data_IF_458097768428
#
_entry.id   IF_458097768428
#
_cell.length_a   1.000
_cell.length_b   1.000
_cell.length_c   1.000
_cell.angle_alpha   90.00
_cell.angle_beta   90.00
_cell.angle_gamma   90.00
#
_symmetry.space_group_name_H-M   'P 1'
#
loop_
_entity.id
_entity.type
_entity.pdbx_description
1 polymer ?
#
# COMPACT_ATOMS: atom_id res chain seq x y z
N UNK A 1 -7.95 -2.00 14.94
CA UNK A 1 -7.35 -2.61 13.80
C UNK A 1 -6.43 -2.70 14.02
N UNK A 2 -5.22 -3.58 14.22
CA UNK A 2 -4.26 -4.15 14.51
C UNK A 2 -3.13 -3.83 13.26
N UNK A 3 -2.44 -2.76 13.52
CA UNK A 3 -0.98 -2.23 12.95
C UNK A 3 0.18 -3.13 13.09
N UNK A 4 0.25 -4.77 13.74
CA UNK A 4 0.70 -5.38 14.09
C UNK A 4 1.57 -6.06 12.73
N UNK A 5 3.07 -5.69 12.24
CA UNK A 5 4.20 -6.37 11.57
C UNK A 5 4.52 -7.12 12.35
N UNK A 6 3.61 -8.63 12.83
CA UNK A 6 4.49 -9.57 13.29
C UNK A 6 5.55 -10.40 12.91
N UNK A 7 5.27 -10.17 11.23
CA UNK A 7 5.85 -10.94 10.26
C UNK A 7 6.91 -10.29 9.46
N UNK A 8 7.90 -10.97 8.48
CA UNK A 8 8.83 -10.17 7.85
C UNK A 8 8.98 -11.46 7.06
N UNK A 9 9.41 -10.91 5.76
CA UNK A 9 9.98 -11.79 5.01
C UNK A 9 11.75 -12.06 4.64
N UNK A 10 12.08 -13.13 5.05
CA UNK A 10 13.94 -13.14 4.69
C UNK A 10 13.98 -12.56 2.99
N UNK A 11 14.74 -12.00 3.02
CA UNK A 11 15.41 -11.79 1.62
C UNK A 11 16.41 -12.43 0.89
N UNK A 12 16.41 -13.41 1.65
CA UNK A 12 17.43 -15.01 0.92
C UNK A 12 16.23 -15.90 0.80
N UNK A 13 15.65 -16.54 1.88
CA UNK A 13 14.59 -17.25 1.81
C UNK A 13 13.47 -17.55 1.45
N UNK A 14 13.38 -16.08 1.29
CA UNK A 14 11.49 -15.74 1.47
C UNK A 14 10.89 -16.27 2.06
N UNK A 15 10.94 -17.12 3.56
CA UNK A 15 10.48 -17.59 4.43
C UNK A 15 9.91 -16.35 5.40
N UNK A 16 8.86 -16.63 6.13
CA UNK A 16 8.25 -15.56 7.28
C UNK A 16 8.54 -15.76 8.39
N UNK A 17 9.13 -14.63 8.79
CA UNK A 17 9.94 -14.73 10.24
C UNK A 17 8.89 -13.66 10.98
N UNK A 18 9.32 -13.77 12.15
CA UNK A 18 8.44 -13.29 13.34
C UNK A 18 9.58 -12.00 13.63
N UNK A 19 9.33 -10.76 13.63
CA UNK A 19 9.92 -9.53 13.92
C UNK A 19 11.02 -9.57 14.80
N UNK A 20 10.40 -10.40 16.25
CA UNK A 20 11.44 -10.91 17.64
C UNK A 20 12.44 -11.49 17.04
N UNK A 21 12.53 -12.40 15.79
CA UNK A 21 14.16 -12.85 15.65
C UNK A 21 14.76 -12.09 14.51
N UNK A 22 16.00 -12.11 15.30
CA UNK A 22 17.17 -11.33 14.66
C UNK A 22 17.59 -12.54 12.99
N UNK A 23 17.14 -13.70 12.94
CA UNK A 23 18.01 -14.61 11.65
C UNK A 23 16.42 -15.20 11.24
N UNK A 24 16.49 -15.41 10.00
CA UNK A 24 16.00 -16.68 8.95
C UNK A 24 16.00 -17.97 9.96
N UNK A 25 14.72 -18.65 10.57
CA UNK A 25 14.90 -19.79 10.56
C UNK A 25 15.26 -20.96 9.60
N UNK A 26 14.74 -21.17 8.56
CA UNK A 26 14.90 -21.08 7.59
C UNK A 26 16.58 -21.81 6.36
N UNK A 27 16.88 -20.11 6.97
CA UNK A 27 18.47 -20.07 5.92
C UNK A 27 19.92 -19.11 7.00
N UNK A 28 19.39 -19.19 8.53
CA UNK A 28 20.52 -18.45 9.40
C UNK A 28 20.93 -17.23 8.84
N UNK A 29 20.28 -16.24 8.05
CA UNK A 29 20.60 -15.15 7.68
C UNK A 29 20.15 -14.08 8.51
N UNK A 30 21.05 -12.76 8.80
CA UNK A 30 20.73 -12.00 9.74
C UNK A 30 19.49 -11.23 8.82
N UNK A 31 18.60 -11.14 10.16
CA UNK A 31 17.59 -10.10 9.08
C UNK A 31 17.39 -8.68 9.67
N UNK A 32 17.65 -7.89 9.28
CA UNK A 32 17.63 -6.52 9.85
C UNK A 32 16.44 -5.83 9.71
N UNK A 33 15.83 -6.22 10.70
CA UNK A 33 14.60 -6.00 11.60
C UNK A 33 14.29 -4.72 11.45
N UNK A 34 15.28 -3.69 11.91
CA UNK A 34 14.92 -2.13 12.09
C UNK A 34 14.81 -1.78 10.56
N UNK A 35 15.89 -2.05 9.58
CA UNK A 35 15.33 -1.64 7.94
C UNK A 35 14.03 -1.42 7.77
N UNK A 36 13.72 -2.34 8.00
CA UNK A 36 12.06 -3.41 7.33
C UNK A 36 11.02 -3.21 7.90
N UNK A 37 10.76 -2.38 9.41
CA UNK A 37 9.98 -1.51 9.76
C UNK A 37 10.08 -0.02 9.81
N UNK A 38 11.06 0.31 9.47
CA UNK A 38 11.11 1.45 8.78
C UNK A 38 10.73 1.65 7.31
N UNK A 39 11.07 0.71 6.13
CA UNK A 39 10.22 0.60 5.28
C UNK A 39 9.11 0.75 5.03
N UNK A 40 8.20 -0.18 5.47
CA UNK A 40 7.05 -0.60 6.04
C UNK A 40 6.13 0.82 6.51
N UNK A 41 6.68 1.63 7.70
CA UNK A 41 6.14 2.98 7.88
C UNK A 41 6.00 3.48 7.26
N UNK A 42 6.85 3.58 6.30
CA UNK A 42 7.31 4.79 5.01
C UNK A 42 6.46 4.53 4.45
N UNK A 43 6.54 3.19 3.93
CA UNK A 43 5.51 2.98 2.54
C UNK A 43 4.05 3.42 2.19
N UNK A 44 3.47 3.36 4.07
CA UNK A 44 2.29 3.35 4.17
C UNK A 44 1.84 5.01 4.18
N UNK A 45 3.13 5.77 4.19
CA UNK A 45 3.04 7.11 3.86
C UNK A 45 2.67 7.81 5.60
N UNK A 46 3.55 7.64 6.66
CA UNK A 46 2.98 8.09 7.83
C UNK A 46 4.20 9.42 7.74
N UNK A 47 3.88 10.20 8.66
CA UNK A 47 5.09 11.79 8.77
C UNK A 47 5.98 11.00 10.12
N UNK A 48 7.20 11.89 10.00
CA UNK A 48 8.06 11.05 10.48
C UNK A 48 8.09 11.34 11.81
N UNK A 49 7.59 11.96 12.60
CA UNK A 49 7.33 12.02 14.13
C UNK A 49 6.11 10.52 14.23
N UNK A 50 5.52 10.30 13.59
CA UNK A 50 4.73 8.97 13.84
C UNK A 50 5.29 8.00 13.76
N UNK A 51 6.41 8.12 12.61
CA UNK A 51 7.32 6.93 11.97
C UNK A 51 8.00 6.25 13.46
N UNK A 52 8.48 7.74 14.11
CA UNK A 52 9.36 7.12 15.41
C UNK A 52 8.27 7.00 16.39
N UNK A 53 7.52 7.16 17.00
CA UNK A 53 6.21 6.74 17.72
C UNK A 53 6.11 5.56 17.71
N UNK A 54 5.71 5.12 16.31
CA UNK A 54 5.96 3.16 16.16
C UNK A 54 7.26 2.46 16.47
N UNK A 55 8.64 3.06 16.02
CA UNK A 55 9.90 2.76 16.00
C UNK A 55 10.10 2.58 17.53
N UNK A 56 8.97 3.03 18.35
CA UNK A 56 9.74 3.21 19.78
C UNK A 56 8.49 2.44 20.92
N UNK A 57 7.33 2.09 20.12
CA UNK A 57 6.56 0.84 20.54
C UNK A 57 6.90 -0.72 20.06
N UNK A 58 8.22 -0.61 19.22
CA UNK A 58 8.68 -1.91 18.50
C UNK A 58 10.63 -1.91 19.59
N UNK A 59 10.75 -0.93 20.25
CA UNK A 59 11.87 -1.30 21.27
C UNK A 59 12.90 -0.25 20.62
N UNK A 60 12.60 -0.01 19.12
CA UNK A 60 13.82 0.69 18.98
C UNK A 60 13.55 2.28 18.67
N UNK A 61 14.23 3.04 19.61
CA UNK A 61 14.72 4.44 20.04
C UNK A 61 15.55 4.84 19.15
N UNK A 62 14.81 5.91 18.37
CA UNK A 62 15.76 6.48 17.78
C UNK A 62 15.50 7.97 17.42
N UNK A 63 16.50 9.15 16.87
CA UNK A 63 15.85 10.29 16.53
C UNK A 63 15.81 10.60 15.34
N UNK A 64 14.84 11.96 14.81
CA UNK A 64 14.51 11.93 13.79
C UNK A 64 15.81 11.96 12.91
N UNK A 65 17.18 12.70 12.78
CA UNK A 65 18.59 12.94 12.49
C UNK A 65 18.58 11.27 12.21
N UNK A 66 18.64 10.29 12.92
CA UNK A 66 18.51 9.11 12.67
C UNK A 66 18.10 8.62 11.59
N UNK A 67 16.73 8.99 12.04
CA UNK A 67 15.79 8.19 11.11
C UNK A 67 16.14 8.92 9.44
N UNK A 68 16.29 10.22 9.34
CA UNK A 68 16.10 10.76 7.79
C UNK A 68 17.81 10.28 7.58
N UNK A 69 18.80 9.88 8.10
CA UNK A 69 20.12 9.32 7.59
C UNK A 69 19.79 7.55 7.05
N UNK A 70 18.98 6.98 7.98
CA UNK A 70 18.76 5.81 7.86
C UNK A 70 17.66 5.80 5.90
N UNK A 71 16.54 6.59 6.08
CA UNK A 71 15.97 6.38 4.76
C UNK A 71 16.59 7.23 3.71
N UNK A 72 17.42 7.81 3.95
CA UNK A 72 18.61 8.23 2.78
C UNK A 72 19.56 6.95 2.11
N UNK A 73 20.22 6.59 3.46
CA UNK A 73 20.78 5.03 3.00
C UNK A 73 20.23 3.66 2.30
N UNK A 74 18.63 4.03 2.46
CA UNK A 74 17.82 2.81 2.19
C UNK A 74 17.45 3.42 0.72
N UNK A 75 17.44 4.45 0.11
CA UNK A 75 16.95 5.38 -1.10
C UNK A 75 15.88 5.92 -0.74
N UNK A 76 15.02 5.97 0.05
CA UNK A 76 13.55 5.99 0.51
C UNK A 76 13.61 7.39 0.54
N UNK A 77 12.85 8.16 -0.35
CA UNK A 77 12.05 9.56 -0.39
C UNK A 77 10.67 9.52 -0.76
N UNK A 78 10.30 10.90 -0.13
CA UNK A 78 8.86 10.82 -0.43
C UNK A 78 8.59 11.33 -1.56
N UNK A 79 9.77 12.35 -2.23
CA UNK A 79 9.15 12.88 -3.07
C UNK A 79 10.38 12.23 -4.30
N UNK A 80 9.69 10.91 -4.80
CA UNK A 80 10.28 10.53 -6.03
C UNK A 80 9.58 10.81 -7.27
N UNK A 81 9.61 11.93 -7.64
CA UNK A 81 9.45 12.59 -9.06
C UNK A 81 10.23 11.89 -10.28
N UNK A 82 10.99 10.53 -10.11
CA UNK A 82 11.69 9.90 -10.67
C UNK A 82 10.88 8.51 -11.24
N UNK A 83 9.40 8.65 -10.77
CA UNK A 83 8.87 7.33 -11.00
C UNK A 83 8.18 7.14 -12.43
N UNK A 84 8.72 6.14 -13.56
CA UNK A 84 8.36 5.72 -14.85
C UNK A 84 6.76 5.97 -14.88
N UNK A 85 6.41 6.93 -15.62
CA UNK A 85 4.88 6.85 -16.26
C UNK A 85 4.62 5.51 -16.52
N UNK A 86 5.08 5.03 -17.55
CA UNK A 86 4.74 3.81 -18.22
C UNK A 86 4.45 2.48 -17.18
N UNK A 87 5.37 2.45 -16.19
CA UNK A 87 5.58 1.48 -14.97
C UNK A 87 3.78 2.03 -14.47
N UNK A 88 3.76 2.80 -14.31
CA UNK A 88 3.17 3.32 -13.20
C UNK A 88 1.56 2.93 -13.85
N UNK A 89 1.41 3.38 -15.34
CA UNK A 89 0.53 2.84 -16.10
C UNK A 89 -0.03 1.64 -15.94
N UNK A 90 1.33 0.64 -16.08
CA UNK A 90 0.88 -0.80 -16.17
C UNK A 90 0.83 -0.87 -14.76
N UNK A 91 1.04 -0.14 -14.12
CA UNK A 91 0.38 -1.03 -12.26
C UNK A 91 -1.00 -0.32 -12.07
N UNK A 92 -1.16 0.98 -12.85
CA UNK A 92 -3.38 1.12 -12.51
C UNK A 92 -3.89 0.48 -13.17
N UNK A 93 -3.80 -0.20 -14.49
CA UNK A 93 -4.05 -1.37 -15.36
C UNK A 93 -4.51 -2.78 -14.91
N UNK A 94 -3.39 -3.16 -13.70
CA UNK A 94 -3.79 -4.57 -12.90
C UNK A 94 -4.55 -4.57 -12.01
N UNK A 95 -4.17 -3.05 -11.05
CA UNK A 95 -5.28 -2.70 -9.75
C UNK A 95 -6.43 -2.22 -10.57
N UNK A 96 -6.58 -1.85 -11.60
CA UNK A 96 -8.22 -1.73 -12.07
C UNK A 96 -8.76 -3.01 -12.33
N UNK A 97 -7.98 -3.80 -12.74
CA UNK A 97 -8.47 -5.24 -12.99
C UNK A 97 -9.17 -5.83 -11.61
N UNK A 98 -8.28 -5.46 -10.58
CA UNK A 98 -8.28 -6.32 -9.18
C UNK A 98 -9.49 -5.86 -8.13
N UNK A 99 -9.63 -4.58 -8.52
CA UNK A 99 -10.61 -3.39 -7.77
C UNK A 99 -11.77 -3.45 -7.86
N UNK A 100 -12.00 -3.84 -9.41
CA UNK A 100 -13.30 -3.97 -9.41
C UNK A 100 -13.93 -2.18 -10.11
N UNK A 101 -15.10 -2.26 -10.65
CA UNK A 101 -15.68 -1.07 -11.22
C UNK A 101 -15.59 0.07 -10.16
N UNK A 102 -15.99 -0.33 -8.93
CA UNK A 102 -16.70 0.97 -7.76
C UNK A 102 -14.67 1.58 -7.41
N UNK A 103 -13.50 1.22 -7.85
CA UNK A 103 -12.59 1.62 -7.51
C UNK A 103 -12.29 2.80 -7.76
N UNK A 104 -12.38 3.75 -7.24
CA UNK A 104 -11.85 5.28 -7.87
C UNK A 104 -10.47 5.25 -7.90
N UNK A 105 -9.99 6.64 -8.35
CA UNK A 105 -8.34 6.80 -8.23
C UNK A 105 -7.69 7.03 -6.88
N UNK A 106 -8.55 7.49 -5.75
CA UNK A 106 -8.06 7.17 -4.92
C UNK A 106 -7.85 6.06 -4.01
N UNK A 107 -8.34 4.87 -4.15
CA UNK A 107 -7.90 3.69 -3.87
C UNK A 107 -6.93 3.01 -4.62
N UNK A 108 -6.91 2.96 -5.37
CA UNK A 108 -5.79 2.82 -6.34
C UNK A 108 -4.18 3.54 -6.49
N UNK A 109 -4.69 4.71 -6.33
CA UNK A 109 -3.25 5.57 -5.20
C UNK A 109 -2.72 5.09 -4.49
N UNK A 110 -4.16 4.36 -3.11
CA UNK A 110 -3.58 3.88 -2.27
C UNK A 110 -3.10 2.78 -2.31
N UNK A 111 -3.28 1.83 -3.15
CA UNK A 111 -2.93 0.36 -3.60
C UNK A 111 -1.24 0.39 -4.37
N UNK A 112 -1.32 1.44 -4.69
CA UNK A 112 0.04 1.51 -5.45
C UNK A 112 1.19 1.89 -4.71
N UNK A 113 0.69 2.55 -3.57
CA UNK A 113 1.84 3.14 -1.91
C UNK A 113 1.69 1.70 -1.51
N UNK A 114 0.78 0.71 -1.23
CA UNK A 114 0.95 -0.07 0.30
C UNK A 114 0.99 -1.49 -0.78
N UNK A 115 1.42 -2.35 -2.02
CA UNK A 115 1.04 -3.25 -2.32
C UNK A 115 2.94 -2.99 -3.48
N UNK A 116 2.40 -2.05 -4.05
CA UNK A 116 4.05 -1.84 -5.41
C UNK A 116 4.96 -0.91 -4.83
N UNK A 117 4.57 -0.08 -3.42
CA UNK A 117 5.56 0.63 -2.55
C UNK A 117 6.09 1.70 -3.63
N UNK A 118 5.43 2.17 -4.55
CA UNK A 118 5.39 3.73 -5.63
C UNK A 118 4.76 4.41 -5.04
N UNK A 119 5.64 5.78 -4.85
CA UNK A 119 4.90 7.06 -4.59
C UNK A 119 4.50 7.88 -5.67
N UNK A 120 3.55 7.30 -6.84
CA UNK A 120 3.13 8.79 -7.75
C UNK A 120 2.46 9.73 -6.90
N UNK A 121 2.63 10.73 -7.83
CA UNK A 121 1.70 12.08 -7.51
C UNK A 121 0.41 11.46 -8.17
N UNK A 122 -0.72 12.29 -6.68
CA UNK A 122 -1.96 11.87 -7.22
C UNK A 122 -2.75 12.62 -7.96
N UNK A 123 -2.12 13.45 -9.03
CA UNK A 123 -2.76 14.52 -9.70
C UNK A 123 -2.23 12.97 -10.95
N UNK A 124 -1.20 12.82 -11.58
CA UNK A 124 -0.82 11.64 -12.21
C UNK A 124 -1.22 10.75 -12.16
N UNK A 125 -1.81 9.64 -11.12
CA UNK A 125 -2.98 8.80 -10.76
C UNK A 125 -4.49 8.66 -11.69
N UNK A 126 -4.66 10.03 -10.98
CA UNK A 126 -6.02 10.78 -11.80
C UNK A 126 -5.91 10.88 -13.06
N UNK A 127 -5.02 11.61 -13.59
CA UNK A 127 -4.93 11.76 -15.15
C UNK A 127 -5.02 10.10 -16.12
N UNK A 128 -3.91 9.56 -15.47
CA UNK A 128 -3.66 8.28 -16.08
C UNK A 128 -5.46 7.36 -16.43
N UNK A 129 -5.61 7.40 -15.03
CA UNK A 129 -7.65 6.62 -14.74
C UNK A 129 -8.37 7.50 -16.00
N UNK A 130 -8.32 9.00 -15.89
CA UNK A 130 -9.71 9.57 -16.69
C UNK A 130 -9.09 8.98 -18.07
N UNK A 131 -7.43 8.99 -18.98
CA UNK A 131 -7.49 8.10 -19.77
C UNK A 131 -7.70 7.00 -20.41
N UNK A 132 -7.46 6.60 -19.15
CA UNK A 132 -8.44 4.44 -19.32
C UNK A 132 -9.50 4.52 -19.18
N UNK A 133 -9.89 5.02 -18.80
CA UNK A 133 -11.60 5.18 -18.15
C UNK A 133 -12.39 6.15 -18.15
N UNK A 134 -12.63 7.04 -19.31
CA UNK A 134 -13.43 8.79 -18.78
C UNK A 134 -14.69 8.08 -18.85
N UNK A 135 -15.50 7.40 -19.29
CA UNK A 135 -17.07 6.83 -18.55
C UNK A 135 -17.17 6.63 -16.95
N UNK A 136 -16.20 5.63 -16.42
CA UNK A 136 -16.22 5.15 -15.14
C UNK A 136 -15.67 6.62 -14.50
N UNK A 137 -14.96 7.68 -14.71
CA UNK A 137 -14.25 9.07 -13.89
C UNK A 137 -15.59 10.08 -14.43
N UNK A 138 -16.57 9.85 -15.13
CA UNK A 138 -17.02 10.86 -15.65
C UNK A 138 -18.78 10.18 -14.54
N UNK A 139 -18.93 9.03 -14.66
CA UNK A 139 -19.91 8.60 -13.87
C UNK A 139 -19.87 8.57 -12.11
N UNK A 140 -18.67 8.82 -12.29
CA UNK A 140 -18.34 9.29 -10.29
C UNK A 140 -18.72 10.38 -10.45
N UNK A 141 -18.20 11.74 -11.29
CA UNK A 141 -18.56 12.77 -11.35
C UNK A 141 -20.00 13.45 -11.15
N UNK A 142 -20.28 12.48 -11.76
CA UNK A 142 -21.55 13.15 -11.73
C UNK A 142 -22.62 12.25 -10.15
N UNK A 143 -21.90 11.87 -8.86
CA UNK A 143 -22.32 11.31 -7.91
C UNK A 143 -23.48 10.72 -8.02
N UNK A 144 -23.85 10.12 -8.84
CA UNK A 144 -25.27 9.41 -8.71
C UNK A 144 -24.11 7.61 -8.29
N UNK A 145 -25.50 7.46 -7.31
CA UNK A 145 -24.90 5.87 -6.69
C UNK A 145 -25.33 4.86 -8.00
N UNK A 146 -24.76 4.17 -8.40
CA UNK A 146 -25.09 3.00 -9.37
C UNK A 146 -26.11 1.95 -8.05
N UNK A 147 -27.23 1.75 -8.29
CA UNK A 147 -27.70 0.92 -6.78
C UNK A 147 -27.94 -0.65 -7.52
N UNK A 148 -27.57 -1.19 -6.70
CA UNK A 148 -27.19 -2.51 -6.80
C UNK A 148 -28.84 -3.24 -7.34
N UNK A 149 -28.89 -4.24 -8.71
CA UNK A 149 -29.64 -4.87 -8.91
C UNK A 149 -29.67 -6.32 -8.14
N UNK A 150 -30.87 -6.17 -7.04
CA UNK A 150 -30.98 -7.48 -6.55
C UNK A 150 -32.32 -8.47 -7.78
N UNK A 151 -31.79 -8.93 -7.80
CA UNK A 151 -32.39 -10.03 -8.57
C UNK A 151 -32.28 -11.65 -7.77
N UNK A 152 -33.52 -11.75 -7.53
CA UNK A 152 -34.06 -13.02 -6.65
C UNK A 152 -34.44 -14.28 -7.55
N UNK A 153 -33.54 -15.48 -7.65
CA UNK A 153 -34.22 -16.28 -8.65
C UNK A 153 -35.95 -17.09 -8.44
N UNK A 154 -36.45 -16.40 -6.99
CA UNK A 154 -37.47 -17.02 -6.37
C UNK A 154 -37.76 -17.06 -5.13
N UNK A 155 -39.16 -17.55 -4.12
CA UNK A 155 -39.16 -17.29 -3.27
C UNK A 155 -38.33 -18.24 -2.17
N UNK A 156 -37.86 -19.09 -2.08
CA UNK A 156 -36.53 -20.06 -1.40
C UNK A 156 -35.24 -19.20 -1.28
N UNK A 157 -35.05 -18.30 -2.12
CA UNK A 157 -33.61 -17.09 -2.08
C UNK A 157 -33.93 -15.81 -1.05
N UNK A 158 -32.98 -16.45 -0.07
CA UNK A 158 -32.78 -15.30 0.59
C UNK A 158 -32.40 -13.70 0.38
N UNK A 159 -33.10 -12.81 1.15
CA UNK A 159 -32.78 -11.71 0.60
C UNK A 159 -31.04 -11.33 1.43
N UNK A 160 -30.61 -10.73 1.22
CA UNK A 160 -29.66 -10.06 1.88
C UNK A 160 -29.93 -9.08 3.09
N UNK A 161 -29.70 -9.32 4.13
CA UNK A 161 -30.60 -8.12 5.06
C UNK A 161 -29.30 -7.54 5.94
N UNK A 162 -29.35 -6.41 5.92
CA UNK A 162 -28.09 -5.74 6.16
C UNK A 162 -28.16 -5.24 7.55
#
# INVERSE_FOLDING_TARGET
MGTDIRHINCENCQAEILIVYSFCNNCGNRVDTEKEIIQHYFHRGFPYDVILDFLSKHGISISLRTLKRRLQKYGLRKRNSDVDEETVRNLVRSEMANAGEQSGYRTIWHALRLIHNIHPPRTLVAEILHELDPEASNARRSRKLKRRKYLSPGPNYCWHVD
#
